data_IF_381816426537
#
_entry.id   IF_381816426537
#
_cell.length_a   1.000
_cell.length_b   1.000
_cell.length_c   1.000
_cell.angle_alpha   90.00
_cell.angle_beta   90.00
_cell.angle_gamma   90.00
#
_symmetry.space_group_name_H-M   'P 1'
#
loop_
_entity.id
_entity.type
_entity.pdbx_description
1 polymer ?
#
# COMPACT_ATOMS: atom_id res chain seq x y z
N UNK A 1 12.90 -6.18 29.32
CA UNK A 1 13.69 -6.46 28.35
C UNK A 1 13.68 -5.05 27.17
N UNK A 2 15.62 -4.93 26.52
CA UNK A 2 15.79 -4.21 26.02
C UNK A 2 16.06 -3.77 24.51
N UNK A 3 16.12 -3.19 23.34
CA UNK A 3 16.26 -3.08 22.32
C UNK A 3 17.20 -2.13 21.91
N UNK A 4 18.30 -2.63 22.41
CA UNK A 4 19.39 -1.74 22.34
C UNK A 4 19.38 -1.12 23.70
N UNK A 5 19.75 0.23 24.10
CA UNK A 5 19.68 0.80 25.02
C UNK A 5 18.40 1.40 25.56
N UNK A 6 16.69 1.16 24.62
CA UNK A 6 15.89 1.35 24.68
C UNK A 6 14.72 0.54 25.34
N UNK A 7 14.19 0.60 26.43
CA UNK A 7 13.31 -0.68 27.11
C UNK A 7 12.55 -0.80 26.20
N UNK A 8 11.53 -2.27 25.91
CA UNK A 8 10.75 -2.61 25.13
C UNK A 8 9.04 -1.35 25.80
N UNK A 9 8.37 -1.21 24.88
CA UNK A 9 7.56 0.00 25.41
C UNK A 9 6.05 -0.90 25.65
N UNK A 10 6.11 -2.51 25.66
CA UNK A 10 5.70 -3.55 26.12
C UNK A 10 6.30 -5.11 26.30
N UNK A 11 6.15 -5.51 27.02
CA UNK A 11 6.60 -7.21 27.59
C UNK A 11 5.51 -7.46 27.91
N UNK A 12 5.69 -9.34 27.79
CA UNK A 12 5.01 -10.11 28.68
C UNK A 12 5.30 -10.88 28.54
N UNK A 13 5.65 -11.67 29.91
CA UNK A 13 6.21 -13.38 29.74
C UNK A 13 5.11 -14.23 30.06
N UNK A 14 4.99 -15.41 28.96
CA UNK A 14 4.12 -15.91 28.40
C UNK A 14 4.49 -17.05 29.47
N UNK A 15 5.66 -17.72 29.24
CA UNK A 15 5.93 -18.71 29.90
C UNK A 15 7.80 -18.75 30.57
N UNK A 16 8.34 -19.77 30.87
CA UNK A 16 9.74 -19.94 31.31
C UNK A 16 10.72 -19.92 30.02
N UNK A 17 9.98 -20.31 29.21
CA UNK A 17 11.06 -19.64 27.78
C UNK A 17 10.14 -19.03 26.40
N UNK A 18 9.05 -18.57 27.24
CA UNK A 18 8.80 -17.45 25.94
C UNK A 18 8.26 -15.92 26.28
N UNK A 19 9.16 -14.74 26.06
CA UNK A 19 8.87 -13.86 26.47
C UNK A 19 7.90 -12.94 25.18
N UNK A 20 7.29 -12.42 24.96
CA UNK A 20 6.44 -10.99 24.28
C UNK A 20 6.95 -10.07 24.35
N UNK A 21 7.36 -9.62 23.49
CA UNK A 21 7.98 -7.85 23.61
C UNK A 21 7.65 -6.80 22.31
N UNK A 22 7.28 -5.66 22.56
CA UNK A 22 7.02 -4.55 21.60
C UNK A 22 8.04 -4.15 21.15
N UNK A 23 8.48 -4.30 20.21
CA UNK A 23 9.77 -3.04 19.54
C UNK A 23 9.71 -1.81 19.57
N UNK A 24 10.55 -1.02 20.33
CA UNK A 24 10.53 0.21 19.78
C UNK A 24 10.73 0.88 18.33
N UNK A 25 10.77 2.34 17.85
CA UNK A 25 10.90 2.61 16.87
C UNK A 25 12.41 2.21 16.23
N UNK A 26 13.24 2.72 17.49
CA UNK A 26 15.17 2.35 16.91
C UNK A 26 15.26 1.27 17.81
N UNK A 27 14.88 0.19 17.89
CA UNK A 27 15.12 -1.09 18.54
C UNK A 27 17.01 -1.75 18.13
N UNK A 28 17.32 -2.14 18.90
CA UNK A 28 19.03 -3.06 18.52
C UNK A 28 18.96 -4.05 19.13
N UNK A 29 19.87 -4.56 19.37
CA UNK A 29 20.29 -5.81 19.82
C UNK A 29 19.10 -6.11 21.28
N UNK A 30 18.49 -7.40 21.18
CA UNK A 30 17.38 -7.68 22.36
C UNK A 30 18.25 -8.23 23.37
N UNK A 31 18.18 -7.26 24.62
CA UNK A 31 18.79 -7.48 26.03
C UNK A 31 17.71 -7.44 27.11
N UNK A 32 17.84 -8.95 27.23
CA UNK A 32 17.14 -9.51 28.54
C UNK A 32 17.40 -9.72 30.02
N UNK A 33 17.12 -8.74 30.89
CA UNK A 33 18.07 -8.53 32.51
C UNK A 33 16.57 -9.41 33.31
N UNK A 34 17.53 -10.34 34.43
CA UNK A 34 17.01 -10.76 35.25
C UNK A 34 17.82 -10.58 36.78
N UNK A 35 17.40 -10.94 37.81
CA UNK A 35 18.31 -11.02 38.89
C UNK A 35 19.23 -11.99 38.64
N UNK A 36 18.68 -12.76 37.84
CA UNK A 36 20.43 -14.16 37.12
C UNK A 36 21.44 -13.72 36.30
N UNK A 37 21.11 -12.27 35.75
CA UNK A 37 22.19 -11.83 34.73
C UNK A 37 21.21 -11.01 33.81
N UNK A 38 22.44 -10.86 32.76
CA UNK A 38 21.58 -10.20 31.45
C UNK A 38 22.55 -11.15 30.35
N UNK A 39 21.50 -11.14 29.28
CA UNK A 39 21.13 -11.64 27.97
C UNK A 39 21.42 -10.78 26.75
N UNK A 40 22.46 -10.77 25.61
CA UNK A 40 22.34 -9.63 24.94
C UNK A 40 22.44 -10.86 23.87
N UNK A 41 21.48 -10.48 22.20
CA UNK A 41 21.35 -10.94 21.12
C UNK A 41 21.77 -9.85 20.23
N UNK A 42 22.57 -10.17 19.51
CA UNK A 42 23.01 -9.53 17.99
C UNK A 42 22.65 -9.37 17.07
N UNK A 43 21.57 -10.13 16.65
CA UNK A 43 20.76 -10.40 15.59
C UNK A 43 19.14 -9.73 15.79
N UNK A 44 18.87 -8.62 16.08
CA UNK A 44 17.82 -7.55 15.81
C UNK A 44 17.76 -6.47 15.24
N UNK A 45 17.50 -6.11 14.08
CA UNK A 45 17.28 -5.26 13.00
C UNK A 45 15.69 -4.37 12.71
N UNK A 46 15.61 -3.10 13.26
CA UNK A 46 14.66 -2.94 13.09
C UNK A 46 15.05 -2.21 11.70
N UNK A 47 13.56 -2.53 10.85
CA UNK A 47 13.37 -1.36 9.60
C UNK A 47 12.82 -0.48 9.97
N UNK A 48 13.08 0.98 9.23
CA UNK A 48 12.18 2.09 9.60
C UNK A 48 11.38 2.17 8.76
N UNK A 49 10.11 3.01 9.31
CA UNK A 49 8.89 2.95 8.31
C UNK A 49 8.70 3.46 7.29
N UNK A 50 7.79 3.05 6.14
CA UNK A 50 7.81 3.29 4.99
C UNK A 50 7.43 4.82 4.97
N UNK A 51 7.92 5.73 4.10
CA UNK A 51 7.47 6.89 3.09
C UNK A 51 7.61 6.72 2.08
N UNK A 52 6.22 7.74 1.96
CA UNK A 52 5.56 7.79 0.86
C UNK A 52 5.65 9.46 0.14
N UNK A 53 6.30 9.75 -1.00
CA UNK A 53 6.64 11.20 -2.01
C UNK A 53 5.38 11.60 -2.66
N UNK A 54 5.55 10.82 -3.63
CA UNK A 54 4.39 11.00 -5.06
C UNK A 54 4.26 9.31 -5.39
N UNK A 55 3.43 9.68 -6.25
CA UNK A 55 3.27 8.19 -7.36
C UNK A 55 2.59 8.68 -8.60
N UNK A 56 3.00 8.46 -9.74
CA UNK A 56 2.84 8.35 -11.17
C UNK A 56 2.71 7.29 -12.14
N UNK A 57 1.37 7.68 -12.88
CA UNK A 57 0.11 8.76 -13.43
C UNK A 57 -0.87 8.68 -11.74
N UNK A 58 -1.08 10.00 -11.69
CA UNK A 58 -2.39 10.33 -10.56
C UNK A 58 -3.96 9.94 -10.92
N UNK A 59 -3.89 9.46 -12.20
CA UNK A 59 -5.40 9.06 -12.59
C UNK A 59 -4.78 7.47 -13.12
N UNK A 60 -5.49 6.02 -12.79
CA UNK A 60 -5.39 5.32 -14.09
C UNK A 60 -6.01 4.51 -14.07
N UNK A 61 -7.26 3.86 -15.16
CA UNK A 61 -7.85 2.74 -15.39
C UNK A 61 -7.34 1.42 -14.59
N UNK A 62 -8.29 0.54 -14.44
CA UNK A 62 -7.84 -1.13 -13.79
C UNK A 62 -7.52 -1.28 -15.07
N UNK A 63 -6.24 -2.14 -14.67
CA UNK A 63 -4.24 -2.63 -15.34
C UNK A 63 -3.58 -1.70 -15.39
N UNK A 64 -4.02 -0.52 -15.17
CA UNK A 64 -2.94 0.68 -15.28
C UNK A 64 -1.65 0.39 -14.57
N UNK A 65 -0.45 0.64 -14.86
CA UNK A 65 0.83 0.76 -13.94
C UNK A 65 0.79 1.91 -13.19
N UNK A 66 0.80 1.87 -11.81
CA UNK A 66 1.58 3.36 -11.36
C UNK A 66 2.86 3.25 -10.57
N UNK A 67 3.54 3.94 -10.43
CA UNK A 67 4.96 3.97 -10.22
C UNK A 67 4.58 4.91 -8.72
N UNK A 68 5.10 4.24 -7.53
CA UNK A 68 4.64 4.75 -6.43
C UNK A 68 6.70 5.08 -5.65
N UNK A 69 6.83 6.40 -5.63
CA UNK A 69 7.98 6.81 -5.44
C UNK A 69 8.14 6.87 -3.75
N UNK A 70 9.26 6.59 -2.74
CA UNK A 70 9.26 6.44 -1.65
C UNK A 70 10.58 6.54 -1.22
N UNK A 71 10.59 5.61 0.28
CA UNK A 71 11.86 4.85 1.00
C UNK A 71 10.83 3.80 2.15
N UNK A 72 12.06 2.62 2.30
CA UNK A 72 11.93 1.83 3.34
C UNK A 72 10.91 1.19 2.67
N UNK A 73 10.55 0.57 1.46
CA UNK A 73 9.65 -0.32 0.64
C UNK A 73 9.75 -2.15 1.11
N UNK A 74 10.84 -1.84 1.74
CA UNK A 74 11.41 -3.36 1.99
C UNK A 74 10.59 -4.21 2.76
N UNK A 75 9.76 -5.55 2.62
CA UNK A 75 9.56 -5.98 3.39
C UNK A 75 7.94 -5.29 2.85
N UNK A 76 6.87 -5.11 1.96
CA UNK A 76 6.15 -4.43 1.27
C UNK A 76 5.25 -5.63 1.26
N UNK A 77 3.74 -5.40 2.07
CA UNK A 77 2.75 -6.34 2.19
C UNK A 77 1.59 -6.20 1.25
N UNK A 78 1.29 -5.09 0.89
CA UNK A 78 -0.06 -4.48 -0.07
C UNK A 78 0.18 -3.26 -0.49
N UNK A 79 -0.49 -2.75 -1.39
CA UNK A 79 -0.49 -1.90 -2.01
C UNK A 79 -2.12 -1.78 -2.29
N UNK A 80 -2.66 0.08 -2.28
CA UNK A 80 -4.10 -0.65 -3.03
C UNK A 80 -4.60 1.02 -2.78
N UNK A 81 -5.30 1.54 -3.95
CA UNK A 81 -5.95 2.34 -4.75
C UNK A 81 -7.57 2.96 -4.18
N UNK A 82 -7.51 4.27 -3.26
CA UNK A 82 -9.03 4.39 -3.26
C UNK A 82 -9.90 3.02 -2.10
N UNK A 83 -8.81 2.53 -1.33
CA UNK A 83 -9.36 1.56 -0.25
C UNK A 83 -9.63 -0.43 -1.46
N UNK A 84 -9.34 0.05 -2.49
CA UNK A 84 -8.84 -1.20 -3.67
C UNK A 84 -7.71 -1.67 -3.46
N UNK A 85 -7.18 -2.91 -3.16
CA UNK A 85 -6.27 -3.93 -3.79
C UNK A 85 -5.86 -3.82 -4.97
N UNK A 86 -4.57 -3.39 -5.16
CA UNK A 86 -4.00 -3.52 -6.47
C UNK A 86 -3.81 -5.24 -6.83
N UNK A 87 -4.36 -5.03 -8.11
CA UNK A 87 -4.21 -6.29 -8.87
C UNK A 87 -2.33 -7.27 -8.25
N UNK A 88 -1.63 -7.06 -8.29
CA UNK A 88 -0.27 -6.72 -8.25
C UNK A 88 0.44 -5.99 -7.99
N UNK A 89 1.80 -6.07 -7.50
CA UNK A 89 2.48 -5.57 -7.60
C UNK A 89 4.36 -5.93 -7.38
N UNK A 90 5.19 -4.93 -7.36
CA UNK A 90 6.40 -5.24 -7.51
C UNK A 90 7.41 -4.30 -6.67
N UNK A 91 8.41 -4.48 -6.03
CA UNK A 91 9.56 -3.58 -5.23
C UNK A 91 10.54 -3.37 -6.37
N UNK A 92 10.70 -2.60 -7.33
CA UNK A 92 11.75 -2.13 -7.86
C UNK A 92 13.02 -1.88 -7.62
N UNK A 93 12.85 -1.24 -5.92
CA UNK A 93 14.01 -0.90 -5.87
C UNK A 93 13.33 -0.33 -4.19
N UNK A 94 14.35 -0.11 -3.32
CA UNK A 94 13.71 0.31 -2.32
C UNK A 94 12.71 1.85 -1.85
N UNK A 95 13.06 2.24 -3.15
CA UNK A 95 12.44 3.75 -3.37
C UNK A 95 11.16 3.98 -4.51
N UNK A 96 11.86 2.49 -4.78
CA UNK A 96 10.30 2.39 -5.97
C UNK A 96 9.16 1.63 -6.30
N UNK A 97 8.25 1.27 -5.96
CA UNK A 97 7.31 0.26 -6.28
C UNK A 97 6.70 0.65 -7.32
N UNK A 98 6.40 -0.66 -8.49
CA UNK A 98 5.64 -0.49 -9.13
C UNK A 98 4.06 -1.60 -8.86
N UNK A 99 2.57 -0.84 -9.35
CA UNK A 99 1.69 -1.63 -8.70
C UNK A 99 0.35 -1.26 -9.77
N UNK A 100 0.04 -2.15 -9.88
CA UNK A 100 -1.14 -2.40 -11.46
C UNK A 100 -2.41 -2.21 -10.67
N UNK A 101 -2.95 -0.96 -10.94
CA UNK A 101 -4.54 -0.63 -10.49
C UNK A 101 -5.70 -1.76 -10.71
N UNK A 102 -6.50 -2.23 -9.42
CA UNK A 102 -7.57 -3.15 -9.67
C UNK A 102 -8.78 -2.51 -9.56
N UNK A 103 -9.83 -3.11 -9.73
CA UNK A 103 -11.32 -2.59 -10.55
C UNK A 103 -11.50 -1.88 -8.64
N UNK A 104 -10.62 0.14 -8.84
CA UNK A 104 -10.32 0.26 -7.94
C UNK A 104 -11.45 1.54 -8.28
N UNK A 105 -11.03 2.58 -6.24
CA UNK A 105 -11.96 3.82 -6.23
C UNK A 105 -10.81 4.36 -6.74
N UNK A 106 -10.97 5.96 -6.71
CA UNK A 106 -10.72 7.07 -6.58
C UNK A 106 -10.30 7.96 -4.89
N UNK A 107 -8.83 7.83 -4.74
CA UNK A 107 -8.84 8.28 -3.40
C UNK A 107 -7.34 8.20 -2.60
N UNK A 108 -7.01 7.35 -1.42
CA UNK A 108 -5.65 7.54 -1.09
C UNK A 108 -5.11 6.40 -1.66
N UNK A 109 -3.55 6.66 -2.46
CA UNK A 109 -2.81 5.30 -2.25
C UNK A 109 -2.47 5.43 -1.22
N UNK A 110 -2.45 3.68 -0.43
CA UNK A 110 -2.10 2.99 0.19
C UNK A 110 -0.54 2.11 0.20
N UNK A 111 0.07 1.99 0.96
CA UNK A 111 1.34 0.82 0.95
C UNK A 111 1.57 0.93 2.62
N UNK A 112 1.48 -0.56 2.82
CA UNK A 112 1.76 -1.02 3.93
C UNK A 112 2.84 -2.65 3.46
N UNK A 113 3.72 -1.78 4.67
CA UNK A 113 5.04 -2.89 4.79
C UNK A 113 5.13 -3.53 6.26
N UNK A 114 6.00 -4.42 6.62
CA UNK A 114 6.35 -4.92 8.13
C UNK A 114 6.80 -4.40 8.92
N UNK A 115 7.08 -3.11 8.46
CA UNK A 115 7.54 -1.85 9.38
C UNK A 115 6.24 -0.73 9.66
N UNK A 116 5.20 -0.94 9.06
CA UNK A 116 3.88 -0.01 9.23
C UNK A 116 3.37 0.56 7.52
N UNK A 117 2.13 1.38 7.81
CA UNK A 117 1.96 1.49 7.01
C UNK A 117 1.93 3.04 6.89
N UNK A 118 1.94 3.64 5.69
CA UNK A 118 1.92 5.28 4.88
C UNK A 118 0.71 5.19 3.68
N UNK A 119 -0.11 6.25 3.53
CA UNK A 119 -0.79 6.62 2.62
C UNK A 119 -0.72 8.17 1.94
N UNK A 120 -1.11 8.56 0.66
CA UNK A 120 -1.08 9.94 0.02
C UNK A 120 -2.13 9.76 -0.50
N UNK A 121 -3.06 10.75 -0.56
CA UNK A 121 -4.15 11.21 -1.37
C UNK A 121 -4.28 11.58 -2.69
N UNK A 122 -4.93 11.59 -3.34
CA UNK A 122 -4.93 12.91 -4.98
C UNK A 122 -4.79 11.31 -6.31
N UNK A 123 -5.16 9.94 -6.19
CA UNK A 123 -5.52 9.04 -6.79
C UNK A 123 -6.91 9.01 -7.32
N UNK A 124 -6.89 9.50 -8.62
CA UNK A 124 -8.20 9.30 -9.57
C UNK A 124 -8.25 7.84 -10.36
N UNK A 125 -9.42 7.24 -10.18
CA UNK A 125 -9.77 5.76 -10.46
C UNK A 125 -10.32 6.62 -12.05
N UNK A 126 -10.12 6.05 -13.00
CA UNK A 126 -10.76 6.05 -14.74
C UNK A 126 -11.75 4.92 -14.62
N UNK A 127 -13.11 5.01 -14.37
CA UNK A 127 -13.75 4.20 -14.89
C UNK A 127 -13.79 3.96 -16.55
N UNK A 128 -14.19 2.66 -16.31
CA UNK A 128 -14.28 2.19 -18.20
C UNK A 128 -15.77 2.77 -18.78
N UNK A 129 -16.39 3.07 -20.00
CA UNK A 129 -17.52 4.07 -19.96
C UNK A 129 -18.47 2.39 -20.19
N UNK A 130 -19.88 2.78 -19.97
CA UNK A 130 -20.85 1.76 -20.31
C UNK A 130 -21.77 2.51 -21.08
N UNK A 131 -21.99 1.66 -22.24
CA UNK A 131 -23.73 1.98 -22.72
C UNK A 131 -24.91 1.06 -22.63
N UNK A 132 -25.56 2.04 -21.79
CA UNK A 132 -27.28 1.36 -21.29
C UNK A 132 -28.29 1.28 -22.35
N UNK A 133 -28.06 2.21 -23.39
CA UNK A 133 -29.03 1.98 -24.25
C UNK A 133 -28.73 3.10 -25.81
N UNK A 134 -29.20 2.72 -26.50
CA UNK A 134 -29.17 4.08 -28.10
C UNK A 134 -30.72 4.00 -28.34
N UNK A 135 -30.82 5.53 -28.94
CA UNK A 135 -32.58 5.49 -29.90
C UNK A 135 -32.20 6.61 -30.90
N UNK A 136 -32.74 6.32 -32.06
CA UNK A 136 -33.81 5.40 -32.73
C UNK A 136 -33.22 4.04 -32.70
N UNK A 137 -33.71 2.72 -32.67
CA UNK A 137 -33.32 1.88 -32.86
C UNK A 137 -32.99 1.41 -34.66
N UNK A 138 -34.03 1.75 -35.27
CA UNK A 138 -34.21 1.19 -36.49
C UNK A 138 -33.86 2.72 -37.04
N UNK A 139 -32.72 3.27 -38.22
CA UNK A 139 -32.60 4.41 -38.97
C UNK A 139 -31.91 3.86 -40.32
N UNK A 140 -31.58 4.76 -40.98
CA UNK A 140 -31.25 4.80 -42.37
C UNK A 140 -29.86 5.54 -42.25
N UNK A 141 -28.91 5.27 -43.40
CA UNK A 141 -27.95 5.74 -43.63
C UNK A 141 -27.64 7.59 -43.30
N UNK A 142 -26.79 7.55 -42.22
CA UNK A 142 -26.55 9.04 -41.99
C UNK A 142 -27.40 9.86 -40.97
N UNK A 143 -28.36 9.05 -40.08
CA UNK A 143 -29.32 9.21 -38.99
C UNK A 143 -28.19 9.13 -38.26
N UNK A 144 -28.42 10.56 -37.43
CA UNK A 144 -27.55 10.78 -35.72
C UNK A 144 -28.65 9.79 -35.18
N UNK A 145 -28.21 8.87 -33.77
CA UNK A 145 -28.56 7.92 -32.94
C UNK A 145 -27.91 8.53 -31.83
N UNK A 146 -28.44 8.55 -30.19
CA UNK A 146 -28.38 9.10 -28.95
C UNK A 146 -27.71 7.41 -28.50
N UNK A 147 -26.93 7.90 -27.96
CA UNK A 147 -26.31 6.76 -26.88
C UNK A 147 -26.45 7.27 -25.49
N UNK A 148 -26.74 6.34 -24.55
CA UNK A 148 -26.93 6.72 -22.89
C UNK A 148 -26.02 5.73 -22.39
N UNK A 149 -25.47 6.22 -21.56
CA UNK A 149 -24.53 5.16 -20.79
C UNK A 149 -24.03 5.93 -19.62
N UNK A 150 -23.07 5.49 -19.33
CA UNK A 150 -22.02 6.47 -17.83
C UNK A 150 -20.54 6.62 -18.63
N UNK A 151 -19.46 7.49 -18.03
CA UNK A 151 -18.00 7.60 -18.32
C UNK A 151 -17.70 7.84 -19.92
N UNK A 152 -18.81 8.61 -20.14
CA UNK A 152 -18.84 8.43 -21.66
C UNK A 152 -18.18 10.26 -22.21
N UNK A 153 -17.22 10.65 -21.10
CA UNK A 153 -16.30 11.56 -21.24
C UNK A 153 -14.85 10.89 -21.80
N UNK A 154 -14.27 11.24 -22.69
CA UNK A 154 -12.77 11.26 -23.26
C UNK A 154 -12.65 9.95 -24.45
N UNK A 155 -14.26 9.80 -24.83
CA UNK A 155 -14.53 8.58 -25.96
C UNK A 155 -13.69 9.32 -27.22
N UNK A 156 -12.70 8.07 -27.88
CA UNK A 156 -12.07 8.81 -28.85
C UNK A 156 -12.51 7.66 -30.05
#
# INVERSE_FOLDING_TARGET
>A
VNFGNIPAQNFTIISSTVIRAVVPRNGGAVAVISPGGTFISSAFTTSPPPSLFRFMPTAAASGGIVNIIGRNFVGLRSVSFGGVDAVSFTVVTDTLIRAVVGAGASGIVSVTTTAGNISLPGFRFIAAPTISGFSPRIVGPGTTIVLSGTNLFDVT
#
